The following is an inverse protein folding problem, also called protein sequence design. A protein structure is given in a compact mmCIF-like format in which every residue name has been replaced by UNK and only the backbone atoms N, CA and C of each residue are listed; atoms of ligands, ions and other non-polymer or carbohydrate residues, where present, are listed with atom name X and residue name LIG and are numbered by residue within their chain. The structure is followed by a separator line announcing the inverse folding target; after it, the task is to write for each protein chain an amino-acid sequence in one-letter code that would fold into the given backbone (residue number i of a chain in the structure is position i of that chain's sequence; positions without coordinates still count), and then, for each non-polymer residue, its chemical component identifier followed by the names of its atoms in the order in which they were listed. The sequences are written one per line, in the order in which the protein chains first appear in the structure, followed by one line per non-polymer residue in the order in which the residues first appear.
data_IF_913881142901
#
_entry.id   IF_913881142901
#
_cell.length_a   1.000
_cell.length_b   1.000
_cell.length_c   1.000
_cell.angle_alpha   90.00
_cell.angle_beta   90.00
_cell.angle_gamma   90.00
#
_symmetry.space_group_name_H-M   'P 1'
#
loop_
_entity.id
_entity.type
_entity.pdbx_description
1 polymer ?
#
# COMPACT_ATOMS: atom_id res chain seq x y z
N UNK A 1 -32.93 2.91 0.91
CA UNK A 1 -31.34 1.74 0.52
C UNK A 1 -30.42 2.58 0.04
N UNK A 2 -29.13 2.13 0.89
CA UNK A 2 -28.23 3.13 0.22
C UNK A 2 -27.36 2.29 -0.53
N UNK A 3 -26.84 2.16 -1.55
CA UNK A 3 -26.08 1.65 -2.40
C UNK A 3 -24.97 1.56 -2.03
N UNK A 4 -24.10 0.29 -2.19
CA UNK A 4 -23.08 0.03 -1.55
C UNK A 4 -22.05 0.32 -2.38
N UNK A 5 -21.01 1.00 -2.30
CA UNK A 5 -20.34 1.71 -3.08
C UNK A 5 -19.06 0.22 -3.51
N UNK A 6 -19.19 -0.49 -4.35
CA UNK A 6 -18.54 -1.73 -4.59
C UNK A 6 -17.03 -0.93 -5.44
N UNK A 7 -16.10 -0.30 -4.54
CA UNK A 7 -14.67 0.00 -4.96
C UNK A 7 -13.76 -1.75 -5.63
N UNK A 8 -14.11 -1.08 -7.06
CA UNK A 8 -13.10 -2.16 -7.75
C UNK A 8 -11.93 -1.89 -7.66
N UNK A 9 -11.18 -3.13 -6.57
CA UNK A 9 -10.03 -3.00 -6.42
C UNK A 9 -9.32 -3.73 -8.26
N UNK A 10 -8.79 -2.78 -8.69
CA UNK A 10 -8.15 -3.27 -10.12
C UNK A 10 -7.16 -4.54 -10.23
N UNK A 11 -7.58 -5.46 -10.42
CA UNK A 11 -6.93 -6.81 -10.74
C UNK A 11 -5.99 -6.53 -11.31
N UNK A 12 -5.27 -6.79 -10.31
CA UNK A 12 -3.11 -6.22 -10.86
C UNK A 12 -2.98 -7.83 -12.02
N UNK A 13 -3.37 -7.46 -13.40
CA UNK A 13 -3.02 -8.27 -14.73
C UNK A 13 -1.26 -8.06 -14.31
N UNK A 14 -0.46 -9.12 -15.01
CA UNK A 14 0.37 -9.04 -15.42
C UNK A 14 1.09 -7.52 -15.77
N UNK A 15 2.12 -7.05 -14.76
CA UNK A 15 2.26 -5.34 -15.05
C UNK A 15 3.72 -5.63 -16.27
N UNK A 16 3.23 -5.77 -17.39
CA UNK A 16 4.27 -4.93 -18.64
C UNK A 16 5.08 -3.82 -18.27
N UNK A 17 6.45 -4.42 -17.77
CA UNK A 17 7.53 -3.56 -17.54
C UNK A 17 7.36 -2.60 -18.44
N UNK A 18 7.01 -1.28 -17.95
CA UNK A 18 7.31 -0.18 -18.74
C UNK A 18 8.51 0.71 -18.20
N UNK A 19 9.15 1.12 -19.65
CA UNK A 19 10.32 2.08 -20.01
C UNK A 19 10.07 3.27 -18.86
N UNK A 20 10.70 3.40 -18.47
CA UNK A 20 10.77 5.05 -17.75
C UNK A 20 12.13 5.34 -17.95
N UNK A 21 12.20 6.75 -18.25
CA UNK A 21 13.49 7.63 -18.70
C UNK A 21 13.91 8.68 -17.04
N UNK A 22 14.32 8.20 -16.28
CA UNK A 22 14.96 9.09 -15.14
C UNK A 22 15.83 9.72 -15.44
N UNK A 23 16.39 10.87 -14.04
CA UNK A 23 17.57 11.20 -14.15
C UNK A 23 17.78 11.44 -12.68
N UNK A 24 19.21 10.41 -12.58
CA UNK A 24 19.68 10.33 -11.34
C UNK A 24 20.80 10.72 -11.44
N UNK A 25 22.04 11.11 -10.42
CA UNK A 25 22.93 11.21 -10.43
C UNK A 25 24.35 10.61 -10.34
N UNK A 26 25.42 10.70 -11.31
CA UNK A 26 26.37 10.09 -12.03
C UNK A 26 27.08 9.62 -11.81
N UNK A 27 27.67 9.90 -10.48
CA UNK A 27 28.16 9.38 -9.58
C UNK A 27 28.01 7.84 -8.76
N UNK A 28 26.16 7.63 -8.58
CA UNK A 28 25.61 7.14 -8.32
C UNK A 28 25.71 5.81 -9.24
N UNK A 29 25.14 6.06 -10.17
CA UNK A 29 25.13 5.29 -11.30
C UNK A 29 26.30 4.86 -11.83
N UNK A 30 27.66 5.40 -11.59
CA UNK A 30 29.10 5.25 -11.52
C UNK A 30 29.18 3.50 -10.86
N UNK A 31 29.18 4.24 -9.02
CA UNK A 31 29.17 3.07 -8.58
C UNK A 31 27.88 2.16 -8.80
N UNK A 32 27.25 2.56 -8.67
CA UNK A 32 26.21 1.08 -9.47
C UNK A 32 26.70 0.01 -10.03
N UNK A 33 27.29 0.78 -11.43
CA UNK A 33 27.62 0.47 -12.72
C UNK A 33 29.13 -0.44 -11.91
N UNK A 34 29.84 -0.28 -11.64
CA UNK A 34 31.22 -0.51 -10.79
C UNK A 34 30.90 -2.22 -10.13
N UNK A 35 29.64 -1.96 -9.18
CA UNK A 35 29.33 -2.84 -8.17
C UNK A 35 28.12 -3.71 -8.73
N UNK A 36 28.11 -3.86 -10.39
CA UNK A 36 27.47 -4.99 -11.03
C UNK A 36 25.62 -4.84 -10.13
N UNK A 37 25.04 -3.25 -9.82
CA UNK A 37 24.07 -3.20 -8.92
C UNK A 37 22.83 -3.55 -10.54
N UNK A 38 22.01 -4.08 -10.22
CA UNK A 38 20.56 -4.05 -11.39
C UNK A 38 20.03 -2.86 -10.59
N UNK A 39 20.07 -1.47 -11.04
CA UNK A 39 19.54 -0.71 -10.88
C UNK A 39 17.91 -0.63 -11.35
N UNK A 40 17.67 -1.04 -12.38
CA UNK A 40 16.12 -1.29 -12.42
C UNK A 40 15.57 -2.14 -11.91
N UNK A 41 16.05 -2.73 -11.46
CA UNK A 41 15.33 -3.80 -10.25
C UNK A 41 15.73 -3.15 -9.07
N UNK A 42 16.57 -2.52 -8.54
CA UNK A 42 16.21 -1.90 -7.25
C UNK A 42 15.49 -0.41 -7.03
N UNK A 43 15.11 0.61 -8.41
CA UNK A 43 14.10 1.12 -8.60
C UNK A 43 13.22 0.90 -8.40
N UNK A 44 12.71 -0.32 -9.08
CA UNK A 44 11.12 -1.11 -9.37
C UNK A 44 10.89 -1.83 -7.93
N UNK A 45 11.62 -1.60 -7.13
CA UNK A 45 11.17 -2.44 -5.42
C UNK A 45 11.14 -1.45 -4.61
N UNK A 46 12.10 -0.47 -4.91
CA UNK A 46 11.85 0.91 -4.00
C UNK A 46 10.32 2.03 -4.17
N UNK A 47 10.33 1.58 -5.59
CA UNK A 47 9.19 2.50 -5.73
C UNK A 47 7.89 1.40 -6.07
N UNK A 48 7.96 0.35 -5.63
CA UNK A 48 6.46 -0.58 -4.96
C UNK A 48 6.34 -0.12 -3.93
N UNK A 49 7.41 0.32 -3.02
CA UNK A 49 7.56 -0.19 -1.42
C UNK A 49 6.50 1.48 -1.05
N UNK A 50 7.16 2.27 -2.14
CA UNK A 50 7.04 3.44 -1.56
C UNK A 50 5.31 4.08 -2.40
N UNK A 51 5.09 3.19 -3.22
CA UNK A 51 3.57 3.13 -3.73
C UNK A 51 3.01 2.37 -2.71
N UNK A 52 2.72 1.56 -2.16
CA UNK A 52 2.42 0.80 -1.24
C UNK A 52 2.30 1.76 0.12
N UNK A 53 3.33 2.25 0.31
CA UNK A 53 3.67 3.04 1.75
C UNK A 53 2.13 4.81 1.69
N UNK A 54 1.97 4.81 0.46
CA UNK A 54 1.34 6.04 0.17
C UNK A 54 -0.11 5.86 0.33
N UNK A 55 -0.46 4.48 -0.26
CA UNK A 55 -1.88 3.78 -1.01
C UNK A 55 -2.33 3.75 0.61
N UNK A 56 -1.21 3.09 1.61
CA UNK A 56 -1.92 2.53 2.72
C UNK A 56 -1.90 3.92 3.46
N UNK A 57 -1.27 5.04 3.39
CA UNK A 57 -1.35 6.35 4.03
C UNK A 57 -2.93 7.19 3.75
N UNK A 58 -3.27 6.99 2.09
CA UNK A 58 -4.06 7.50 1.91
C UNK A 58 -5.52 6.73 2.44
N UNK A 59 -5.67 5.40 2.35
CA UNK A 59 -6.48 4.60 2.58
C UNK A 59 -6.66 4.76 4.46
N UNK A 60 -5.63 4.83 5.01
CA UNK A 60 -6.21 5.35 6.29
C UNK A 60 -7.05 6.73 6.68
N UNK A 61 -5.87 7.66 5.62
CA UNK A 61 -6.92 9.07 5.95
C UNK A 61 -8.38 9.18 5.31
N UNK A 62 -8.43 8.40 4.57
CA UNK A 62 -10.32 8.02 3.64
C UNK A 62 -10.85 7.45 4.87
N UNK A 63 -10.24 6.19 5.49
CA UNK A 63 -11.46 5.35 6.62
C UNK A 63 -10.91 5.71 8.14
N UNK A 64 -10.41 7.49 8.45
CA UNK A 64 -10.23 7.30 10.19
C UNK A 64 -11.63 7.76 10.85
N UNK A 65 -12.37 8.67 10.28
CA UNK A 65 -14.07 8.56 10.89
C UNK A 65 -14.55 7.15 10.56
N UNK A 66 -14.64 6.24 9.86
CA UNK A 66 -14.98 5.15 9.77
C UNK A 66 -14.62 4.34 11.23
N UNK A 67 -13.40 4.07 11.05
CA UNK A 67 -12.41 3.20 12.16
C UNK A 67 -12.52 3.78 13.05
N UNK A 68 -12.28 5.37 13.42
CA UNK A 68 -13.01 5.69 14.55
C UNK A 68 -14.60 5.83 15.01
N UNK A 69 -15.34 5.39 14.31
CA UNK A 69 -16.78 5.45 14.89
C UNK A 69 -16.96 3.82 15.36
N UNK A 70 -16.17 3.01 14.49
CA UNK A 70 -16.02 1.63 14.68
C UNK A 70 -15.08 1.32 15.82
N UNK A 71 -14.14 1.97 16.57
CA UNK A 71 -13.50 1.60 18.09
C UNK A 71 -14.48 2.20 18.77
N UNK A 72 -15.24 3.22 18.70
CA UNK A 72 -16.01 3.78 19.90
C UNK A 72 -17.35 2.49 19.94
N UNK A 73 -17.58 2.28 18.80
CA UNK A 73 -18.63 0.91 19.77
C UNK A 73 -17.86 0.06 19.66
N UNK A 74 -16.79 -0.48 19.72
CA UNK A 74 -16.33 -1.61 20.17
C UNK A 74 -15.73 -1.43 21.87
N UNK A 75 -15.92 -0.01 22.54
CA UNK A 75 -15.33 0.30 23.45
C UNK A 75 -16.77 0.44 24.53
N UNK A 76 -17.77 1.26 23.80
CA UNK A 76 -18.91 1.18 24.06
C UNK A 76 -19.68 -0.23 24.45
N UNK A 77 -19.66 -1.08 23.47
CA UNK A 77 -20.63 -2.41 23.45
C UNK A 77 -19.68 -3.71 23.83
N UNK A 78 -18.35 -3.77 23.65
CA UNK A 78 -17.39 -4.94 23.60
C UNK A 78 -17.19 -5.55 22.76
N UNK A 79 -16.36 -6.16 22.71
CA UNK A 79 -16.14 -7.15 21.19
C UNK A 79 -17.89 -7.93 20.80
N UNK A 80 -18.48 -7.41 19.91
CA UNK A 80 -19.26 -8.81 19.07
C UNK A 80 -18.11 -10.13 18.99
N UNK A 81 -19.04 -11.04 19.20
CA UNK A 81 -18.90 -12.78 19.63
C UNK A 81 -17.36 -12.92 20.45
N UNK A 82 -17.46 -12.17 21.59
CA UNK A 82 -15.81 -12.30 22.64
C UNK A 82 -16.65 -13.67 23.26
N UNK A 83 -17.54 -13.56 23.32
CA UNK A 83 -18.66 -15.38 24.60
C UNK A 83 -18.63 -16.18 23.17
N UNK A 84 -17.92 -16.59 22.09
CA UNK A 84 -17.83 -17.48 21.37
C UNK A 84 -16.26 -17.45 20.79
N UNK A 85 -15.26 -17.24 21.77
CA UNK A 85 -13.84 -17.22 21.07
C UNK A 85 -13.10 -18.97 21.84
N UNK A 86 -14.06 -19.65 22.49
CA UNK A 86 -13.30 -20.64 23.08
C UNK A 86 -14.21 -21.86 22.26
N UNK A 87 -14.68 -22.11 21.26
CA UNK A 87 -15.39 -22.93 20.59
C UNK A 87 -14.32 -23.80 19.61
#
# INVERSE_FOLDING_TARGET
MPDLHSTRRPRTGTSVKRATNLSLSADVLEGAKQLNINISQVCDNHLREVVRREQGRKWRLEHADFIGAYNASIEAEGLPLDEWKSF
#
